data_IF_116001689626
#
_entry.id   IF_116001689626
#
_cell.length_a   1.000
_cell.length_b   1.000
_cell.length_c   1.000
_cell.angle_alpha   90.00
_cell.angle_beta   90.00
_cell.angle_gamma   90.00
#
_symmetry.space_group_name_H-M   'P 1'
#
loop_
_entity.id
_entity.type
_entity.pdbx_description
1 polymer ?
#
# COMPACT_ATOMS: atom_id res chain seq x y z
N UNK A 1 15.03 16.78 4.82
CA UNK A 1 13.82 16.98 5.26
C UNK A 1 13.82 15.38 5.44
N UNK A 2 13.07 14.75 6.06
CA UNK A 2 12.73 13.52 6.81
C UNK A 2 12.81 12.95 5.68
N UNK A 3 13.04 11.28 5.89
CA UNK A 3 13.04 10.61 4.52
C UNK A 3 11.68 9.88 4.79
N UNK A 4 10.73 9.82 3.61
CA UNK A 4 9.44 9.64 3.26
C UNK A 4 8.96 7.52 3.47
N UNK A 5 8.59 7.35 3.54
CA UNK A 5 8.37 5.92 3.38
C UNK A 5 6.82 5.38 2.83
N UNK A 6 6.18 5.25 1.98
CA UNK A 6 4.84 4.65 1.60
C UNK A 6 4.69 3.02 1.98
N UNK A 7 4.09 2.68 2.55
CA UNK A 7 3.59 0.99 2.28
C UNK A 7 2.28 1.28 1.39
N UNK A 8 1.88 -0.33 0.91
CA UNK A 8 0.97 -0.07 0.07
C UNK A 8 0.54 -1.40 0.11
N UNK A 9 -0.58 -1.37 0.71
CA UNK A 9 -1.23 -2.85 1.09
C UNK A 9 -2.68 -3.18 -0.11
N UNK A 10 -3.43 -3.96 -0.02
CA UNK A 10 -4.48 -4.41 -0.27
C UNK A 10 -5.80 -4.07 0.53
N UNK A 11 -5.82 -4.91 1.20
CA UNK A 11 -6.63 -4.70 3.09
C UNK A 11 -6.20 -4.15 3.92
N UNK A 12 -7.04 -3.64 4.62
CA UNK A 12 -6.97 -3.09 6.12
C UNK A 12 -6.18 -4.33 6.82
N UNK A 13 -5.00 -4.42 7.38
CA UNK A 13 -4.14 -5.41 8.04
C UNK A 13 -2.92 -5.94 7.29
N UNK A 14 -2.97 -5.40 5.96
CA UNK A 14 -1.53 -6.15 5.28
C UNK A 14 -0.43 -5.19 5.13
N UNK A 15 -0.27 -4.55 5.62
CA UNK A 15 0.55 -3.29 6.07
C UNK A 15 1.27 -3.86 7.25
N UNK A 16 0.27 -3.80 8.24
CA UNK A 16 1.18 -4.15 9.18
C UNK A 16 1.49 -5.66 9.95
N UNK A 17 0.62 -6.79 9.43
CA UNK A 17 1.26 -8.09 9.29
C UNK A 17 2.81 -8.11 8.32
N UNK A 18 2.61 -7.21 7.29
CA UNK A 18 3.99 -7.16 6.30
C UNK A 18 5.24 -6.50 6.77
N UNK A 19 4.90 -5.09 7.69
CA UNK A 19 5.97 -3.90 7.89
C UNK A 19 6.04 -3.48 9.19
N UNK A 20 5.03 -3.77 9.80
CA UNK A 20 4.99 -2.58 11.66
C UNK A 20 5.84 -2.34 12.00
N UNK A 21 6.57 -3.79 12.21
CA UNK A 21 8.46 -3.97 13.04
C UNK A 21 8.97 -2.79 12.89
N UNK A 22 9.71 -3.09 11.56
CA UNK A 22 10.39 -2.10 10.40
C UNK A 22 9.43 -0.71 10.72
N UNK A 23 8.93 -0.64 10.28
CA UNK A 23 8.09 0.51 10.48
C UNK A 23 7.89 1.35 11.80
N UNK A 24 7.50 0.62 12.42
CA UNK A 24 8.12 1.34 13.95
C UNK A 24 9.30 1.70 14.39
N UNK A 25 10.50 1.03 14.12
CA UNK A 25 11.76 1.07 14.24
C UNK A 25 12.15 2.77 13.34
N UNK A 26 11.79 2.36 12.66
CA UNK A 26 12.14 3.72 11.34
C UNK A 26 10.92 5.06 12.01
N UNK A 27 10.18 4.87 11.99
CA UNK A 27 9.14 5.80 12.84
C UNK A 27 9.92 6.68 14.06
N UNK A 28 10.52 5.73 14.68
CA UNK A 28 11.80 6.13 16.37
C UNK A 28 12.66 7.05 15.97
N UNK A 29 12.81 6.82 14.56
CA UNK A 29 14.25 7.00 13.79
C UNK A 29 13.76 8.69 13.12
N UNK A 30 12.92 8.96 13.32
CA UNK A 30 12.21 9.95 12.45
C UNK A 30 11.95 10.22 11.18
N UNK A 31 11.81 8.80 10.80
CA UNK A 31 11.16 8.72 9.09
C UNK A 31 9.71 9.24 8.95
N UNK A 32 9.24 10.01 8.21
CA UNK A 32 7.69 9.54 7.74
C UNK A 32 7.36 8.63 7.21
N UNK A 33 6.15 7.84 8.05
CA UNK A 33 5.77 6.72 7.47
C UNK A 33 4.28 7.24 7.23
N UNK A 34 3.83 6.58 5.93
CA UNK A 34 2.43 6.65 5.35
C UNK A 34 1.91 5.10 4.95
N UNK A 35 0.69 4.93 4.97
CA UNK A 35 0.14 4.13 4.80
C UNK A 35 -1.03 4.04 3.69
N UNK A 36 -0.86 2.85 2.29
CA UNK A 36 -1.82 3.14 1.57
C UNK A 36 -2.71 1.86 0.97
N UNK A 37 -4.05 1.97 1.47
CA UNK A 37 -4.58 0.39 1.71
C UNK A 37 -5.75 1.16 0.23
N UNK A 38 -5.57 -0.03 -0.50
CA UNK A 38 -6.84 0.40 -2.05
C UNK A 38 -8.19 -0.37 -1.63
N UNK A 39 -8.54 -0.79 -0.73
CA UNK A 39 -9.54 -1.35 -0.76
C UNK A 39 -10.38 -0.97 0.68
N UNK A 40 -11.19 -1.42 1.07
CA UNK A 40 -12.38 -0.95 2.07
C UNK A 40 -12.65 -2.09 3.09
N UNK A 41 -12.25 -3.35 2.56
CA UNK A 41 -11.93 -4.31 3.05
C UNK A 41 -13.40 -4.60 4.01
N UNK A 42 -14.42 -4.32 2.84
CA UNK A 42 -15.70 -4.58 2.89
C UNK A 42 -16.51 -5.85 3.42
N UNK A 43 -15.68 -6.87 2.50
CA UNK A 43 -15.92 -8.15 2.48
C UNK A 43 -15.11 -9.18 3.70
N UNK A 44 -14.27 -8.41 4.27
CA UNK A 44 -13.04 -9.53 5.27
C UNK A 44 -13.70 -9.53 6.22
N UNK A 45 -13.93 -11.02 6.51
CA UNK A 45 -15.38 -11.32 7.82
C UNK A 45 -16.61 -12.25 7.40
N UNK A 46 -16.09 -13.49 7.48
CA UNK A 46 -17.22 -14.50 7.38
C UNK A 46 -18.28 -14.56 8.38
N UNK A 47 -17.98 -14.30 9.49
CA UNK A 47 -18.43 -14.96 10.63
C UNK A 47 -19.15 -13.50 11.52
N UNK A 48 -19.31 -12.35 10.95
CA UNK A 48 -20.13 -11.04 11.80
C UNK A 48 -21.29 -10.79 11.12
N UNK A 49 -21.99 -10.42 11.61
CA UNK A 49 -23.64 -10.29 11.35
C UNK A 49 -23.45 -8.60 10.97
N UNK A 50 -22.55 -8.18 10.56
CA UNK A 50 -22.13 -6.79 9.95
C UNK A 50 -22.69 -6.73 8.28
N UNK A 51 -23.68 -5.18 8.33
CA UNK A 51 -23.37 -4.92 6.65
C UNK A 51 -21.71 -4.84 6.45
N UNK A 52 -21.81 -4.46 4.64
CA UNK A 52 -20.53 -4.11 4.32
C UNK A 52 -20.47 -2.81 4.78
N UNK A 53 -21.20 -2.03 4.52
CA UNK A 53 -20.79 -0.61 5.24
C UNK A 53 -20.15 -0.49 7.40
N UNK A 54 -20.78 -1.44 8.14
CA UNK A 54 -20.15 -1.60 9.07
C UNK A 54 -18.98 -2.11 9.17
N UNK A 55 -18.50 -2.78 8.41
CA UNK A 55 -17.62 -3.57 8.65
C UNK A 55 -15.95 -2.23 7.64
N UNK A 56 -16.56 -1.71 7.11
CA UNK A 56 -15.77 -0.86 6.28
C UNK A 56 -15.41 0.51 7.80
N UNK A 57 -15.92 0.50 8.73
CA UNK A 57 -16.13 1.72 9.31
C UNK A 57 -15.04 1.08 10.75
N UNK A 58 -15.58 -0.42 11.20
CA UNK A 58 -14.69 -0.83 11.88
C UNK A 58 -13.44 -1.36 11.54
N UNK A 59 -12.94 -1.79 10.30
CA UNK A 59 -11.61 -1.88 10.15
C UNK A 59 -11.14 -0.43 9.56
N UNK A 60 -11.23 0.46 9.45
CA UNK A 60 -10.98 1.70 9.16
C UNK A 60 -10.18 2.07 10.86
N UNK A 61 -11.14 1.91 11.47
CA UNK A 61 -10.53 2.14 12.93
C UNK A 61 -9.67 1.16 13.54
N UNK A 62 -9.92 -0.35 13.20
CA UNK A 62 -8.91 -0.74 13.69
C UNK A 62 -7.42 -0.75 13.11
N UNK A 63 -7.31 -0.33 11.70
CA UNK A 63 -6.39 0.14 10.91
C UNK A 63 -5.60 1.64 11.37
N UNK A 64 -6.57 2.62 11.51
CA UNK A 64 -6.21 3.39 12.54
C UNK A 64 -5.43 3.45 13.84
N UNK A 65 -6.06 2.69 14.54
CA UNK A 65 -5.31 2.12 16.15
C UNK A 65 -4.01 1.48 15.87
N UNK A 66 -3.89 0.26 14.96
CA UNK A 66 -2.46 -0.17 14.71
C UNK A 66 -1.50 0.63 14.13
N UNK A 67 -1.59 1.58 13.09
CA UNK A 67 -1.00 2.80 12.55
C UNK A 67 -0.72 3.93 13.77
N UNK A 68 -1.45 4.03 14.99
CA UNK A 68 -0.75 5.13 15.70
C UNK A 68 0.02 4.27 16.62
N UNK A 69 0.01 3.12 17.15
CA UNK A 69 1.01 2.75 17.66
C UNK A 69 2.01 2.16 16.79
N UNK A 70 2.16 1.78 15.43
CA UNK A 70 3.02 1.92 14.86
C UNK A 70 4.25 3.27 14.37
N UNK A 71 3.22 4.56 14.63
CA UNK A 71 3.80 5.64 14.55
C UNK A 71 3.54 6.24 13.60
N UNK A 72 2.72 5.34 12.45
CA UNK A 72 2.21 6.10 10.81
C UNK A 72 1.85 7.20 10.94
N UNK A 73 2.04 8.33 9.92
CA UNK A 73 1.95 9.89 9.86
C UNK A 73 0.42 10.12 9.63
N UNK A 74 -0.13 8.89 8.43
CA UNK A 74 -1.07 9.51 7.83
C UNK A 74 -1.49 7.66 6.84
N UNK A 75 -2.90 7.23 6.98
CA UNK A 75 -3.75 6.12 6.13
C UNK A 75 -4.28 6.58 5.38
N UNK A 76 -3.94 6.26 4.12
CA UNK A 76 -4.92 7.02 3.18
C UNK A 76 -5.63 5.77 2.25
N UNK A 77 -6.95 5.72 2.02
CA UNK A 77 -7.37 4.99 1.20
C UNK A 77 -8.00 5.17 0.39
N UNK A 78 -8.09 4.08 -0.66
CA UNK A 78 -8.77 4.30 -2.18
C UNK A 78 -9.96 4.04 -1.98
N UNK A 79 -10.47 3.98 -1.45
CA UNK A 79 -11.81 2.79 -0.87
C UNK A 79 -12.67 2.38 -2.21
N UNK A 80 -11.55 1.55 -3.04
CA UNK A 80 -12.04 0.31 -3.66
C UNK A 80 -12.95 -0.96 -3.10
N UNK A 81 -13.39 -1.59 -3.73
CA UNK A 81 -14.52 -2.62 -2.96
C UNK A 81 -13.69 -3.99 -2.90
N UNK A 82 -13.28 -4.62 -1.78
CA UNK A 82 -12.78 -6.02 -1.30
C UNK A 82 -13.60 -6.80 -2.56
N UNK A 83 -12.08 -7.70 -2.85
CA UNK A 83 -12.37 -8.43 -4.06
C UNK A 83 -12.33 -8.28 -5.21
N UNK A 84 -12.53 -7.26 -5.62
CA UNK A 84 -12.81 -6.64 -7.27
C UNK A 84 -11.60 -5.99 -7.69
N UNK A 85 -10.02 -5.86 -7.42
CA UNK A 85 -9.18 -5.03 -7.81
C UNK A 85 -8.89 -5.77 -8.99
N UNK A 86 -8.68 -4.64 -10.12
CA UNK A 86 -7.89 -4.99 -11.39
C UNK A 86 -7.01 -4.36 -11.14
N UNK A 87 -5.79 -4.92 -12.20
CA UNK A 87 -4.54 -3.75 -12.52
C UNK A 87 -5.25 -2.98 -13.39
N UNK A 88 -5.81 -2.08 -13.72
CA UNK A 88 -6.53 -1.49 -14.54
C UNK A 88 -5.69 -0.41 -14.48
N UNK A 89 -5.71 0.66 -15.89
CA UNK A 89 -5.50 2.10 -15.45
C UNK A 89 -6.10 3.13 -14.45
N UNK A 90 -7.15 2.46 -13.86
CA UNK A 90 -7.38 3.45 -12.49
C UNK A 90 -6.93 3.28 -11.53
N UNK A 91 -6.65 2.09 -11.52
CA UNK A 91 -6.11 1.73 -9.95
C UNK A 91 -4.41 2.61 -10.07
N UNK A 92 -3.77 2.34 -11.10
CA UNK A 92 -2.37 2.89 -11.63
C UNK A 92 -2.83 3.99 -11.67
N UNK A 93 -3.87 5.31 -11.87
CA UNK A 93 -3.94 6.67 -11.77
C UNK A 93 -3.68 6.74 -10.27
N UNK A 94 -4.65 6.25 -9.37
CA UNK A 94 -4.99 6.20 -8.15
C UNK A 94 -3.28 6.10 -7.17
N UNK A 95 -2.62 5.06 -7.55
CA UNK A 95 -1.60 4.97 -6.99
C UNK A 95 -0.62 5.73 -8.04
N UNK A 96 -0.38 6.55 -8.24
CA UNK A 96 0.44 7.41 -9.13
C UNK A 96 -0.15 8.71 -8.80
N UNK A 97 -1.12 9.13 -8.48
CA UNK A 97 -1.82 10.22 -7.33
C UNK A 97 -1.18 10.36 -6.10
N UNK A 98 -1.42 9.29 -5.19
CA UNK A 98 -0.94 9.29 -3.78
C UNK A 98 0.65 9.37 -4.29
N UNK A 99 1.55 8.34 -4.94
CA UNK A 99 2.77 8.47 -4.75
C UNK A 99 3.70 10.17 -5.10
N UNK A 100 2.69 10.67 -6.39
CA UNK A 100 3.19 11.71 -6.66
C UNK A 100 2.65 13.77 -5.18
N UNK A 101 1.87 12.93 -4.55
CA UNK A 101 1.53 13.66 -3.37
C UNK A 101 1.97 13.50 -1.90
N UNK A 102 2.34 12.08 -1.86
CA UNK A 102 3.34 12.21 -0.44
C UNK A 102 5.12 12.26 -0.80
N UNK A 103 5.13 11.83 -2.05
CA UNK A 103 6.61 12.15 -2.63
C UNK A 103 7.26 10.84 -1.72
N UNK A 104 7.28 10.05 -1.61
CA UNK A 104 7.97 8.89 -1.06
C UNK A 104 9.59 8.17 -1.50
N UNK A 105 10.29 8.49 -0.70
CA UNK A 105 11.75 7.90 -1.06
C UNK A 105 11.91 6.06 -1.57
N UNK A 106 11.13 5.80 -1.01
CA UNK A 106 11.26 4.43 -0.55
C UNK A 106 9.32 3.81 -0.42
N UNK A 107 8.98 2.98 -1.18
CA UNK A 107 7.86 1.96 -1.60
C UNK A 107 7.92 0.77 -1.02
N UNK A 108 7.01 0.04 -0.56
CA UNK A 108 6.93 -1.50 0.49
C UNK A 108 5.45 -1.39 -0.28
N UNK A 109 5.37 -3.01 -1.11
CA UNK A 109 4.17 -3.61 -1.60
C UNK A 109 4.25 -4.95 -1.51
N UNK A 110 3.27 -5.85 -2.19
CA UNK A 110 3.31 -6.96 -2.66
C UNK A 110 4.60 -7.49 -3.56
N UNK A 111 5.46 -8.29 -3.72
CA UNK A 111 6.02 -9.18 -4.98
C UNK A 111 5.10 -9.32 -5.97
N UNK A 112 5.17 -9.15 -7.11
CA UNK A 112 4.30 -9.57 -8.38
C UNK A 112 5.39 -10.45 -9.03
N UNK A 113 6.31 -10.85 -8.99
CA UNK A 113 6.79 -12.18 -8.55
C UNK A 113 6.60 -13.17 -8.06
N UNK A 114 5.96 -13.20 -6.97
CA UNK A 114 5.39 -14.10 -6.39
C UNK A 114 4.22 -14.77 -6.77
N UNK A 115 4.53 -16.09 -7.42
CA UNK A 115 3.36 -16.88 -8.32
C UNK A 115 2.77 -18.37 -7.21
N UNK A 116 3.51 -18.20 -6.16
CA UNK A 116 2.86 -19.45 -5.11
C UNK A 116 1.38 -19.64 -4.84
N UNK A 117 1.04 -20.73 -5.18
CA UNK A 117 -0.43 -21.17 -4.90
C UNK A 117 -0.15 -22.01 -3.51
N UNK A 118 1.07 -21.72 -2.75
CA UNK A 118 1.30 -22.87 -1.30
C UNK A 118 0.22 -21.75 0.05
N UNK A 119 -0.05 -20.35 -0.43
CA UNK A 119 -1.26 -19.87 0.46
C UNK A 119 -2.11 -19.13 0.18
N UNK A 120 -3.31 -19.71 0.38
CA UNK A 120 -4.57 -18.36 -0.49
C UNK A 120 -3.93 -17.22 0.13
N UNK A 121 -4.04 -16.76 1.08
CA UNK A 121 -3.86 -15.38 1.98
C UNK A 121 -2.49 -14.34 0.64
N UNK A 122 -1.61 -14.89 0.59
CA UNK A 122 -0.25 -14.42 -0.25
C UNK A 122 -1.28 -13.97 -1.50
N UNK A 123 -1.46 -15.27 -2.07
CA UNK A 123 -1.71 -14.80 -3.30
C UNK A 123 -3.68 -14.57 -3.80
N UNK A 124 -4.30 -14.31 -2.85
CA UNK A 124 -5.40 -13.25 -2.82
C UNK A 124 -5.28 -12.31 -4.34
N UNK A 125 -6.19 -12.23 -5.19
CA UNK A 125 -6.60 -11.85 -6.01
C UNK A 125 -6.10 -10.20 -6.58
N UNK A 126 -6.54 -9.15 -4.87
CA UNK A 126 -6.35 -7.84 -4.66
C UNK A 126 -4.68 -7.46 -4.47
N UNK A 127 -4.36 -8.62 -4.12
CA UNK A 127 -2.65 -8.62 -3.42
C UNK A 127 -2.09 -9.17 -5.01
N UNK A 128 -2.45 -9.72 -5.68
CA UNK A 128 -2.03 -9.35 -7.23
C UNK A 128 -2.34 -8.66 -8.18
N UNK A 129 -3.27 -8.14 -7.81
CA UNK A 129 -3.60 -6.90 -8.45
C UNK A 129 -2.70 -5.61 -8.10
N UNK A 130 -2.14 -5.24 -7.10
CA UNK A 130 -1.76 -4.65 -6.10
C UNK A 130 -0.03 -4.62 -6.49
N UNK A 131 0.25 -5.76 -6.45
CA UNK A 131 1.25 -5.70 -6.50
C UNK A 131 2.07 -5.47 -8.03
N UNK A 132 1.05 -5.63 -8.79
CA UNK A 132 1.21 -5.47 -10.63
C UNK A 132 1.52 -3.53 -11.06
N UNK A 133 -0.02 -3.55 -10.26
CA UNK A 133 -0.17 -2.17 -10.51
C UNK A 133 0.74 -0.78 -9.79
N UNK A 134 1.51 -1.25 -8.45
CA UNK A 134 2.12 -0.33 -7.94
C UNK A 134 4.30 -0.58 -8.49
N UNK A 135 4.27 -1.53 -9.38
CA UNK A 135 5.22 -1.68 -9.83
C UNK A 135 5.18 -0.81 -11.16
N UNK A 136 3.82 -0.70 -12.17
CA UNK A 136 3.41 -0.26 -12.76
C UNK A 136 3.86 1.39 -13.11
N UNK A 137 2.94 1.71 -11.63
CA UNK A 137 3.14 2.95 -11.43
C UNK A 137 4.01 3.65 -10.75
N UNK A 138 4.97 3.24 -10.18
CA UNK A 138 6.29 3.31 -9.97
C UNK A 138 7.38 3.51 -11.17
N UNK A 139 7.20 2.50 -12.21
CA UNK A 139 7.99 2.64 -13.31
C UNK A 139 7.20 2.37 -14.46
N UNK A 140 7.01 2.69 -15.35
CA UNK A 140 7.03 4.39 -15.99
C UNK A 140 6.73 5.39 -14.90
N UNK A 141 5.31 5.25 -14.72
CA UNK A 141 4.35 6.49 -14.81
C UNK A 141 4.40 7.58 -13.67
N UNK A 142 4.92 6.97 -12.70
CA UNK A 142 4.83 8.40 -11.40
C UNK A 142 6.03 9.23 -12.16
N UNK A 143 7.01 8.89 -12.10
CA UNK A 143 8.13 9.66 -12.81
C UNK A 143 8.14 10.58 -14.39
N UNK A 144 6.71 10.02 -14.92
CA UNK A 144 6.83 10.42 -16.41
C UNK A 144 5.65 11.21 -16.25
N UNK A 145 5.97 12.70 -16.78
CA UNK A 145 4.75 14.06 -17.01
C UNK A 145 3.89 13.64 -18.19
N UNK A 146 3.91 12.59 -18.75
CA UNK A 146 3.13 11.90 -20.08
C UNK A 146 2.29 10.99 -19.23
N UNK A 147 2.23 10.50 -18.06
CA UNK A 147 1.39 9.82 -17.43
C UNK A 147 0.25 10.39 -16.41
N UNK A 148 -0.70 10.50 -16.92
CA UNK A 148 -1.67 11.20 -16.45
C UNK A 148 -1.80 12.44 -16.41
N UNK A 149 -1.76 12.84 -17.18
CA UNK A 149 -1.42 14.79 -17.10
C UNK A 149 -2.38 15.59 -16.57
N UNK A 150 -3.30 14.82 -16.66
CA UNK A 150 -4.27 15.72 -15.55
C UNK A 150 -4.21 15.77 -14.47
N UNK A 151 -3.35 14.98 -13.65
CA UNK A 151 -3.01 14.72 -12.24
C UNK A 151 -1.81 16.39 -12.15
N UNK A 152 -0.92 16.75 -13.14
CA UNK A 152 -0.34 18.45 -13.06
C UNK A 152 -0.97 19.41 -13.10
N UNK A 153 -2.74 19.22 -13.61
CA UNK A 153 -3.46 20.24 -13.56
C UNK A 153 -3.53 20.92 -11.79
N UNK A 154 -3.68 19.23 -10.67
CA UNK A 154 -3.96 19.74 -9.39
C UNK A 154 -2.46 20.02 -8.89
N UNK A 155 -1.54 20.22 -9.68
CA UNK A 155 -0.12 20.46 -9.05
C UNK A 155 0.92 19.01 -8.80
N UNK A 156 0.34 18.30 -8.96
CA UNK A 156 1.13 16.85 -8.79
C UNK A 156 2.15 16.23 -10.06
N UNK A 157 3.38 17.17 -9.51
CA UNK A 157 4.34 17.11 -10.28
C UNK A 157 5.19 15.18 -10.35
N UNK A 158 5.49 15.25 -11.27
CA UNK A 158 6.06 13.57 -11.08
C UNK A 158 7.37 13.23 -10.36
N UNK A 159 7.57 11.91 -9.77
CA UNK A 159 7.91 12.00 -8.80
C UNK A 159 8.98 10.58 -8.66
N UNK A 160 10.34 10.73 -8.94
CA UNK A 160 10.97 9.52 -8.82
C UNK A 160 11.00 8.14 -7.37
N UNK A 161 10.53 7.19 -7.16
CA UNK A 161 11.00 6.78 -5.96
C UNK A 161 12.27 5.94 -6.05
N UNK A 162 12.82 5.98 -5.27
CA UNK A 162 14.36 6.14 -5.37
C UNK A 162 14.23 4.49 -5.06
N UNK A 163 13.75 3.69 -4.07
CA UNK A 163 13.65 2.48 -3.32
C UNK A 163 12.21 1.78 -3.26
N UNK A 164 12.13 0.52 -4.03
CA UNK A 164 11.17 -0.16 -3.81
C UNK A 164 11.75 -1.48 -3.63
N UNK A 165 10.65 -1.39 -2.10
CA UNK A 165 10.87 -3.71 -1.26
C UNK A 165 9.18 -3.76 -1.61
N UNK A 166 9.87 -5.52 -1.90
CA UNK A 166 8.76 -6.55 -2.14
C UNK A 166 8.19 -7.26 -0.92
N UNK A 167 7.55 -7.45 -0.50
CA UNK A 167 7.10 -8.17 0.63
C UNK A 167 6.21 -9.11 0.44
N UNK A 168 6.33 -10.62 1.38
CA UNK A 168 5.60 -11.56 0.95
C UNK A 168 5.94 -12.36 -0.51
N UNK A 169 7.39 -11.88 -0.27
CA UNK A 169 8.51 -12.95 -1.09
C UNK A 169 8.64 -14.33 -1.24
N UNK A 170 8.98 -15.14 -1.69
CA UNK A 170 9.58 -16.34 -1.56
C UNK A 170 11.06 -16.62 -1.58
N UNK A 171 11.57 -15.48 -2.47
CA UNK A 171 13.40 -15.63 -2.08
C UNK A 171 13.77 -14.73 -1.79
N UNK A 172 13.52 -14.63 -0.49
CA UNK A 172 13.96 -12.83 0.42
C UNK A 172 15.61 -12.37 0.01
N UNK A 173 15.67 -11.31 -0.37
CA UNK A 173 17.15 -11.41 -0.74
C UNK A 173 17.87 -9.82 1.04
N UNK A 174 17.04 -9.94 1.62
CA UNK A 174 16.80 -8.53 2.58
C UNK A 174 16.16 -8.73 3.98
N UNK A 175 16.78 -8.95 4.85
CA UNK A 175 16.13 -8.62 6.06
C UNK A 175 16.71 -7.99 6.95
N UNK A 176 15.31 -7.03 7.93
CA UNK A 176 15.44 -5.82 8.77
C UNK A 176 15.31 -6.96 10.24
N UNK A 177 16.07 -6.17 10.76
CA UNK A 177 16.51 -6.80 12.44
C UNK A 177 15.50 -5.47 13.17
N UNK A 178 14.79 -5.71 13.70
CA UNK A 178 13.38 -5.28 14.43
C UNK A 178 13.19 -5.64 15.97
N UNK A 179 14.80 -5.95 16.51
CA UNK A 179 14.97 -6.16 17.76
C UNK A 179 15.10 -4.75 18.60
#
# INVERSE_FOLDING_TARGET
MAEKILVIGAHPDDVDFASAGIMSRWAKEGKEIYYLICTNGDKGGTQNNHTPAQLVEIRKAEQRAAADIVGVKEVIYLGRKDGELMPDMGLREDLVRVIRQVKPDKVFSFDPANQSFDGFHLFHPDHRAVAISVFDAIYPAAKNRLYFPQLLVGGLEPHKVEELYFYGTKEPNIWFDIS
#
